data_IF_645254319201
#
_entry.id   IF_645254319201
#
_cell.length_a   1.000
_cell.length_b   1.000
_cell.length_c   1.000
_cell.angle_alpha   90.00
_cell.angle_beta   90.00
_cell.angle_gamma   90.00
#
_symmetry.space_group_name_H-M   'P 1'
#
loop_
_entity.id
_entity.type
_entity.pdbx_description
1 polymer ?
#
# COMPACT_ATOMS: atom_id res chain seq x y z
N UNK A 1 33.61 -14.11 38.90
CA UNK A 1 32.45 -13.89 38.58
C UNK A 1 32.16 -12.52 39.25
N UNK A 2 32.01 -11.64 37.94
CA UNK A 2 31.30 -10.31 37.98
C UNK A 2 31.03 -9.55 36.79
N UNK A 3 30.11 -10.53 36.17
CA UNK A 3 29.55 -9.68 34.72
C UNK A 3 29.68 -8.13 34.54
N UNK A 4 30.63 -7.93 33.50
CA UNK A 4 29.85 -7.39 32.48
C UNK A 4 29.03 -6.34 32.49
N UNK A 5 28.57 -5.41 32.47
CA UNK A 5 28.30 -4.21 31.34
C UNK A 5 28.90 -2.84 31.82
N UNK A 6 29.59 -2.25 30.94
CA UNK A 6 29.15 -0.78 30.53
C UNK A 6 29.64 -1.06 29.18
N UNK A 7 28.62 -0.90 28.16
CA UNK A 7 29.09 -1.04 27.05
C UNK A 7 28.30 0.20 26.86
N UNK A 8 29.26 1.42 27.04
CA UNK A 8 28.40 2.98 26.73
C UNK A 8 28.32 3.04 25.06
N UNK A 9 26.48 2.69 24.96
CA UNK A 9 25.82 2.54 23.84
C UNK A 9 24.90 4.17 23.84
N UNK A 10 25.62 4.89 22.72
CA UNK A 10 25.07 6.06 23.02
C UNK A 10 23.10 6.12 21.88
N UNK A 11 22.77 6.28 23.20
CA UNK A 11 20.69 6.37 23.01
C UNK A 11 21.11 7.55 21.57
N UNK A 12 21.34 7.98 21.70
CA UNK A 12 21.34 8.89 19.94
C UNK A 12 21.13 8.25 18.79
N UNK A 13 21.31 6.75 18.70
CA UNK A 13 21.62 6.47 17.28
C UNK A 13 20.58 5.04 17.03
N UNK A 14 19.81 4.99 17.68
CA UNK A 14 18.26 3.91 17.87
C UNK A 14 17.49 4.50 17.27
N UNK A 15 17.12 6.09 17.27
CA UNK A 15 16.04 6.36 16.72
C UNK A 15 16.34 6.62 15.23
N UNK A 16 16.75 6.46 14.19
CA UNK A 16 17.18 5.97 12.73
C UNK A 16 16.86 5.35 12.21
N UNK A 17 17.19 4.35 13.09
CA UNK A 17 16.80 3.11 11.85
C UNK A 17 15.21 2.45 12.31
N UNK A 18 14.70 2.94 13.41
CA UNK A 18 13.10 2.38 13.64
C UNK A 18 11.81 3.35 13.02
N UNK A 19 12.50 4.22 12.29
CA UNK A 19 11.52 5.30 11.74
C UNK A 19 11.99 5.40 10.57
N UNK A 20 12.80 4.91 9.98
CA UNK A 20 13.01 4.26 8.35
C UNK A 20 11.62 3.38 7.61
N UNK A 21 11.20 2.44 8.34
CA UNK A 21 10.26 1.27 7.75
C UNK A 21 8.77 1.99 7.90
N UNK A 22 8.66 2.92 8.63
CA UNK A 22 7.44 3.83 8.92
C UNK A 22 6.99 4.68 7.84
N UNK A 23 7.93 5.23 7.23
CA UNK A 23 7.87 6.18 6.21
C UNK A 23 7.97 5.71 4.95
N UNK A 24 7.31 4.74 4.88
CA UNK A 24 6.57 4.26 2.85
C UNK A 24 7.47 3.99 2.27
N UNK A 25 8.01 2.72 2.31
CA UNK A 25 8.65 2.44 1.13
C UNK A 25 7.86 2.08 -0.15
N UNK A 26 7.25 2.56 -0.65
CA UNK A 26 6.72 3.08 -1.71
C UNK A 26 6.49 4.45 -2.20
N UNK A 27 7.57 4.90 -2.66
CA UNK A 27 7.41 5.94 -3.60
C UNK A 27 6.85 6.15 -4.24
N UNK A 28 6.47 4.88 -5.05
CA UNK A 28 5.01 5.38 -6.28
C UNK A 28 4.39 5.61 -5.88
N UNK A 29 3.34 6.56 -6.83
CA UNK A 29 2.10 7.15 -6.66
C UNK A 29 0.87 6.14 -6.64
N UNK A 30 0.59 5.70 -5.31
CA UNK A 30 -0.42 4.42 -5.53
C UNK A 30 -1.81 5.36 -5.70
N UNK A 31 -2.02 4.71 -7.09
CA UNK A 31 -3.64 5.07 -7.25
C UNK A 31 -4.67 4.38 -7.15
N UNK A 32 -5.87 4.66 -6.48
CA UNK A 32 -7.07 4.19 -6.29
C UNK A 32 -8.33 4.51 -6.97
N UNK A 33 -9.46 3.63 -7.05
CA UNK A 33 -10.46 3.92 -7.65
C UNK A 33 -11.51 4.06 -6.83
N UNK A 34 -12.37 5.33 -6.20
CA UNK A 34 -13.68 5.03 -5.71
C UNK A 34 -14.67 4.83 -6.47
N UNK A 35 -15.13 4.05 -6.08
CA UNK A 35 -16.87 3.47 -6.43
C UNK A 35 -18.01 4.13 -6.54
N UNK A 36 -17.80 4.96 -5.27
CA UNK A 36 -19.22 5.92 -5.24
C UNK A 36 -18.53 7.43 -5.74
N UNK A 37 -17.72 7.84 -6.31
CA UNK A 37 -17.45 9.11 -6.71
C UNK A 37 -17.21 9.07 -8.53
N UNK A 38 -16.89 7.71 -8.61
CA UNK A 38 -16.61 7.34 -10.10
C UNK A 38 -15.05 7.85 -10.40
N UNK A 39 -14.06 8.56 -9.24
CA UNK A 39 -12.77 8.80 -9.82
C UNK A 39 -11.86 8.36 -8.79
N UNK A 40 -10.38 8.48 -9.67
CA UNK A 40 -9.32 8.27 -9.64
C UNK A 40 -8.66 9.14 -8.45
N UNK A 41 -8.34 8.49 -7.15
CA UNK A 41 -7.38 9.06 -6.35
C UNK A 41 -6.07 8.74 -5.96
N UNK A 42 -5.18 9.76 -5.62
CA UNK A 42 -3.72 9.11 -5.28
C UNK A 42 -3.99 9.22 -3.61
N UNK A 43 -3.25 7.53 -3.08
CA UNK A 43 -3.51 7.24 -1.67
C UNK A 43 -4.84 7.13 -1.39
N UNK A 44 -5.01 6.96 0.04
CA UNK A 44 -6.16 6.24 0.58
C UNK A 44 -6.92 7.69 1.09
N UNK A 45 -7.60 8.52 0.18
CA UNK A 45 -8.69 9.65 0.50
C UNK A 45 -10.04 9.20 0.73
N UNK A 46 -10.53 8.41 0.20
CA UNK A 46 -11.70 7.26 0.72
C UNK A 46 -11.59 6.44 1.14
N UNK A 47 -13.12 5.40 2.01
CA UNK A 47 -12.29 4.69 2.89
C UNK A 47 -12.21 3.42 2.05
N UNK A 48 -11.42 2.25 2.84
CA UNK A 48 -10.84 1.30 2.11
C UNK A 48 -11.93 0.49 1.50
N UNK A 49 -13.42 0.16 1.77
CA UNK A 49 -14.46 -0.77 1.48
C UNK A 49 -14.68 -0.39 0.05
N UNK A 50 -14.55 1.39 -0.44
CA UNK A 50 -14.91 2.03 -1.23
C UNK A 50 -14.24 2.07 -2.78
N UNK A 51 -13.05 1.60 -2.18
CA UNK A 51 -11.80 1.54 -3.20
C UNK A 51 -11.43 0.52 -3.47
N UNK A 52 -10.85 0.40 -5.17
CA UNK A 52 -10.37 -0.64 -5.63
C UNK A 52 -8.76 -0.17 -5.84
N UNK A 53 -7.97 -1.38 -5.96
CA UNK A 53 -6.60 -0.32 -5.94
C UNK A 53 -5.76 -1.88 -5.25
N UNK A 54 -4.05 -1.35 -5.04
CA UNK A 54 -3.71 -0.04 -5.66
C UNK A 54 -3.30 -0.24 -7.23
N UNK A 55 -3.40 0.79 -8.02
CA UNK A 55 -3.24 0.87 -9.74
C UNK A 55 -1.92 1.65 -9.42
N UNK A 56 -0.97 1.39 -10.43
CA UNK A 56 0.77 1.74 -10.95
C UNK A 56 -0.04 3.58 -11.43
N UNK A 57 -0.98 3.62 -12.09
CA UNK A 57 -1.45 4.89 -13.11
C UNK A 57 -3.04 5.33 -12.77
N UNK A 58 -3.02 6.39 -12.68
CA UNK A 58 -4.38 7.32 -12.57
C UNK A 58 -5.59 6.34 -14.08
N UNK A 59 -5.05 5.98 -15.20
CA UNK A 59 -5.88 5.50 -16.35
C UNK A 59 -6.19 4.21 -15.78
N UNK A 60 -5.23 3.38 -15.18
CA UNK A 60 -5.41 2.11 -14.99
C UNK A 60 -7.07 2.31 -13.28
N UNK A 61 -6.77 3.04 -12.86
CA UNK A 61 -7.59 3.20 -11.41
C UNK A 61 -8.77 3.78 -12.45
N UNK A 62 -9.07 4.95 -12.99
CA UNK A 62 -10.58 5.06 -14.24
C UNK A 62 -11.18 3.80 -14.61
N UNK A 63 -10.35 2.55 -14.97
CA UNK A 63 -10.76 1.63 -15.97
C UNK A 63 -10.66 0.60 -14.90
N UNK A 64 -10.59 0.32 -13.31
CA UNK A 64 -10.66 -0.42 -12.36
C UNK A 64 -12.29 -1.43 -12.34
N UNK A 65 -13.23 -0.74 -12.67
CA UNK A 65 -14.61 -1.76 -12.91
C UNK A 65 -14.16 -1.88 -13.97
N UNK A 66 -13.60 -2.04 -15.23
CA UNK A 66 -13.59 -3.01 -16.50
C UNK A 66 -12.85 -4.12 -15.58
N UNK A 67 -11.26 -3.44 -15.24
CA UNK A 67 -10.36 -4.70 -14.69
C UNK A 67 -10.75 -5.70 -13.97
N UNK A 68 -11.69 -5.10 -12.70
CA UNK A 68 -12.68 -6.13 -11.87
C UNK A 68 -13.49 -7.30 -12.62
N UNK A 69 -14.23 -6.80 -13.82
CA UNK A 69 -14.99 -7.52 -14.15
C UNK A 69 -14.36 -8.26 -15.35
N UNK A 70 -12.91 -8.19 -15.98
CA UNK A 70 -12.08 -9.15 -16.79
C UNK A 70 -11.57 -10.17 -15.86
N UNK A 71 -11.49 -9.72 -14.55
CA UNK A 71 -10.97 -10.71 -13.69
C UNK A 71 -11.79 -11.50 -13.10
N UNK A 72 -13.02 -10.98 -12.69
CA UNK A 72 -14.38 -11.86 -12.33
C UNK A 72 -14.31 -12.98 -13.37
N UNK A 73 -14.60 -12.28 -15.07
CA UNK A 73 -14.82 -13.30 -15.86
C UNK A 73 -13.70 -14.61 -16.52
N UNK A 74 -11.98 -14.23 -15.95
CA UNK A 74 -11.86 -15.14 -15.78
C UNK A 74 -11.57 -16.28 -15.00
N UNK A 75 -11.93 -16.13 -13.52
CA UNK A 75 -11.88 -16.69 -12.62
C UNK A 75 -12.96 -18.05 -12.82
N UNK A 76 -14.11 -17.43 -13.98
CA UNK A 76 -15.37 -18.29 -14.02
C UNK A 76 -14.81 -19.25 -15.02
N UNK A 77 -14.24 -19.41 -15.72
CA UNK A 77 -13.20 -20.66 -16.83
C UNK A 77 -12.82 -21.42 -16.49
N UNK A 78 -12.14 -20.94 -15.10
CA UNK A 78 -11.20 -22.49 -14.49
C UNK A 78 -11.64 -23.52 -13.70
N UNK A 79 -12.67 -22.98 -13.48
CA UNK A 79 -13.62 -24.21 -12.38
C UNK A 79 -14.63 -25.46 -13.21
N UNK A 80 -14.06 -25.67 -14.51
CA UNK A 80 -14.30 -27.48 -15.61
C UNK A 80 -13.29 -28.25 -15.79
#
# INVERSE_FOLDING_TARGET
>A
MGDERHHDGNFHELAEELLGDIANPHLEPEWWFDVRTKQAELGPQSPSSDRIGPFKTREEALRAEQIVAERAAAWNDEDD
#
